data_IF_097799696570
#
_entry.id   IF_097799696570
#
_cell.length_a   1.000
_cell.length_b   1.000
_cell.length_c   1.000
_cell.angle_alpha   90.00
_cell.angle_beta   90.00
_cell.angle_gamma   90.00
#
_symmetry.space_group_name_H-M   'P 1'
#
loop_
_entity.id
_entity.type
_entity.pdbx_description
1 polymer ?
#
# COMPACT_ATOMS: atom_id res chain seq x y z
N UNK A 1 -5.01 -18.20 9.37
CA UNK A 1 -4.43 -17.19 8.91
C UNK A 1 -3.52 -17.26 7.68
N UNK A 2 -4.21 -17.08 6.69
CA UNK A 2 -2.59 -17.37 5.47
C UNK A 2 -1.80 -15.55 5.37
N UNK A 3 -1.37 -15.67 4.85
CA UNK A 3 -0.18 -14.43 4.68
C UNK A 3 -0.89 -14.53 3.22
N UNK A 4 -1.05 -12.77 2.73
CA UNK A 4 -1.30 -12.39 1.66
C UNK A 4 0.16 -11.45 1.44
N UNK A 5 0.84 -10.85 2.09
CA UNK A 5 1.65 -9.90 2.28
C UNK A 5 2.59 -9.96 3.55
N UNK A 6 3.78 -10.04 3.42
CA UNK A 6 5.10 -9.99 4.72
C UNK A 6 4.01 -8.83 6.10
N UNK A 7 3.09 -8.06 5.59
CA UNK A 7 2.52 -7.52 6.52
C UNK A 7 0.82 -7.22 6.62
N UNK A 8 0.59 -8.31 5.84
CA UNK A 8 -1.04 -8.34 5.53
C UNK A 8 -1.29 -10.24 5.62
N UNK A 9 -2.18 -10.42 6.07
CA UNK A 9 -2.86 -11.70 6.46
C UNK A 9 -4.43 -11.87 6.13
N UNK A 10 -5.12 -12.48 5.89
CA UNK A 10 -6.63 -13.22 5.28
C UNK A 10 -6.77 -14.12 5.66
N UNK A 11 -8.51 -14.64 6.33
CA UNK A 11 -8.44 -15.23 6.75
C UNK A 11 -9.69 -16.35 5.79
N UNK A 12 -10.23 -16.95 5.80
CA UNK A 12 -11.44 -17.51 4.86
C UNK A 12 -12.62 -17.44 4.50
N UNK A 13 -12.96 -16.58 5.57
CA UNK A 13 -14.06 -15.97 5.27
C UNK A 13 -13.78 -14.55 4.36
N UNK A 14 -12.70 -14.73 3.86
CA UNK A 14 -11.68 -13.05 3.01
C UNK A 14 -11.69 -12.42 3.32
N UNK A 15 -11.48 -11.75 5.04
CA UNK A 15 -11.40 -10.60 6.32
C UNK A 15 -9.88 -10.38 5.44
N UNK A 16 -9.07 -9.33 5.08
CA UNK A 16 -7.90 -8.83 5.52
C UNK A 16 -7.76 -8.16 6.57
N UNK A 17 -6.64 -8.65 7.18
CA UNK A 17 -5.97 -8.23 8.52
C UNK A 17 -4.36 -7.24 9.09
N UNK A 18 -3.94 -6.66 9.42
CA UNK A 18 -3.22 -6.90 9.90
C UNK A 18 -2.07 -7.36 10.46
N UNK A 19 -0.98 -8.45 10.45
CA UNK A 19 -0.45 -9.44 11.08
C UNK A 19 0.33 -9.14 12.54
N UNK A 20 1.00 -7.52 12.75
CA UNK A 20 1.00 -7.47 13.59
C UNK A 20 0.12 -7.21 14.71
N UNK A 21 -0.80 -6.21 14.56
CA UNK A 21 -1.91 -5.85 15.60
C UNK A 21 -3.13 -6.14 15.43
N UNK A 22 -3.34 -7.42 14.50
CA UNK A 22 -4.67 -8.14 13.88
C UNK A 22 -5.68 -6.87 13.47
N UNK A 23 -5.25 -5.49 13.29
CA UNK A 23 -6.47 -4.25 13.16
C UNK A 23 -6.94 -5.01 11.59
N UNK A 24 -8.27 -4.80 11.01
CA UNK A 24 -9.13 -5.15 10.01
C UNK A 24 -8.73 -4.28 8.96
N UNK A 25 -8.21 -4.62 8.14
CA UNK A 25 -7.91 -3.93 6.37
C UNK A 25 -8.61 -3.61 5.71
N UNK A 26 -10.01 -5.12 5.69
CA UNK A 26 -10.70 -4.81 4.47
C UNK A 26 -11.52 -6.54 4.63
N UNK A 27 -13.01 -5.69 4.49
CA UNK A 27 -13.75 -7.17 4.96
C UNK A 27 -14.13 -7.75 4.02
N UNK A 28 -14.51 -9.15 3.84
CA UNK A 28 -15.30 -9.59 2.77
C UNK A 28 -15.69 -9.34 1.74
N UNK A 29 -15.02 -9.18 0.34
CA UNK A 29 -15.49 -8.32 -0.62
C UNK A 29 -15.10 -6.95 -1.12
N UNK A 30 -14.63 -6.43 0.21
CA UNK A 30 -13.70 -5.77 0.23
C UNK A 30 -12.28 -5.45 -0.82
N UNK A 31 -11.35 -4.39 -1.23
CA UNK A 31 -9.98 -4.28 -1.75
C UNK A 31 -8.86 -4.52 -0.24
N UNK A 32 -8.66 -5.47 -0.53
CA UNK A 32 -7.71 -5.95 0.78
C UNK A 32 -6.93 -4.52 1.93
N UNK A 33 -6.23 -3.16 1.26
CA UNK A 33 -6.31 -2.16 1.88
C UNK A 33 -7.70 -1.49 2.13
N UNK A 34 -8.56 -1.62 1.62
CA UNK A 34 -9.83 -0.69 1.62
C UNK A 34 -9.54 0.29 3.11
N UNK A 35 -9.22 0.04 4.45
CA UNK A 35 -9.49 1.07 5.43
C UNK A 35 -7.78 1.50 5.92
N UNK A 36 -6.76 1.55 4.71
CA UNK A 36 -5.94 1.79 4.71
C UNK A 36 -5.07 3.10 5.04
N UNK A 37 -4.42 3.63 5.98
CA UNK A 37 -4.54 5.19 5.60
C UNK A 37 -3.04 5.74 4.81
N UNK A 38 -3.73 6.37 3.55
CA UNK A 38 -3.23 7.09 2.72
C UNK A 38 -1.48 7.77 3.07
N UNK A 39 -0.89 8.19 3.22
CA UNK A 39 0.13 9.03 3.35
C UNK A 39 0.97 9.27 2.04
N UNK A 40 1.15 10.06 1.56
CA UNK A 40 1.81 10.87 0.44
C UNK A 40 3.17 11.65 0.71
N UNK A 41 3.98 12.03 -0.37
CA UNK A 41 5.21 13.25 -0.04
C UNK A 41 5.66 13.24 -1.29
N UNK A 42 6.61 14.00 -1.31
CA UNK A 42 8.04 14.29 -2.33
C UNK A 42 8.65 12.96 -2.49
N UNK A 43 9.30 12.27 -3.65
CA UNK A 43 9.69 11.10 -3.67
C UNK A 43 11.58 11.60 -3.44
N UNK A 44 12.37 12.54 -3.39
CA UNK A 44 13.17 13.14 -2.77
C UNK A 44 13.06 13.28 -1.60
N UNK A 45 12.25 13.30 -0.90
CA UNK A 45 11.99 13.82 0.93
C UNK A 45 11.52 12.14 1.46
N UNK A 46 10.94 11.06 0.50
CA UNK A 46 10.91 9.43 1.03
C UNK A 46 11.88 9.17 2.23
N UNK A 47 13.36 9.05 1.89
CA UNK A 47 14.28 9.45 2.81
C UNK A 47 15.35 8.72 2.39
N UNK A 48 16.54 8.39 2.68
CA UNK A 48 18.20 7.58 2.34
C UNK A 48 17.87 7.01 1.41
N UNK A 49 17.10 6.15 1.17
CA UNK A 49 16.95 4.50 0.56
C UNK A 49 16.36 5.31 -0.67
N UNK A 50 15.24 6.12 -0.75
CA UNK A 50 14.93 6.41 -2.52
C UNK A 50 15.17 7.44 -2.52
N UNK A 51 16.35 7.33 -3.70
CA UNK A 51 17.36 8.24 -4.25
C UNK A 51 16.66 8.59 -5.56
N UNK A 52 16.15 10.24 -6.42
CA UNK A 52 16.11 10.55 -7.21
C UNK A 52 17.24 10.95 -7.90
N UNK A 53 17.72 10.22 -9.22
CA UNK A 53 18.55 10.50 -10.40
C UNK A 53 18.50 12.13 -10.93
N UNK A 54 19.34 12.94 -11.09
CA UNK A 54 19.45 13.90 -11.61
C UNK A 54 20.66 13.98 -13.36
N UNK A 55 19.53 14.20 -14.42
CA UNK A 55 18.60 14.22 -14.58
C UNK A 55 17.28 13.00 -14.05
N UNK A 56 15.95 13.63 -14.02
CA UNK A 56 15.08 12.27 -13.45
C UNK A 56 14.61 11.60 -14.97
N UNK A 57 14.56 10.21 -14.86
CA UNK A 57 15.11 9.27 -15.40
C UNK A 57 13.22 9.02 -16.43
N UNK A 58 12.05 9.43 -15.39
CA UNK A 58 11.02 9.64 -15.64
C UNK A 58 10.27 10.99 -15.90
N UNK A 59 9.71 10.77 -17.30
CA UNK A 59 8.94 12.70 -17.86
C UNK A 59 7.84 12.62 -16.89
N UNK A 60 7.01 11.62 -15.82
CA UNK A 60 5.90 11.27 -15.37
C UNK A 60 5.92 12.35 -14.67
N UNK A 61 5.10 13.56 -13.74
CA UNK A 61 5.07 13.77 -12.29
C UNK A 61 4.60 12.57 -11.25
N UNK A 62 5.38 11.90 -10.41
CA UNK A 62 5.35 11.36 -9.55
C UNK A 62 5.87 11.85 -8.48
N UNK A 63 5.17 11.18 -7.25
CA UNK A 63 4.99 10.53 -5.83
C UNK A 63 5.18 9.46 -4.97
N UNK A 64 5.27 9.83 -4.15
CA UNK A 64 5.95 8.29 -2.48
C UNK A 64 4.67 8.84 -2.58
N UNK A 65 4.28 7.19 -1.91
CA UNK A 65 2.71 6.81 -1.16
C UNK A 65 3.18 5.97 -0.25
N UNK A 66 2.64 5.91 0.74
CA UNK A 66 2.87 4.77 1.85
C UNK A 66 1.25 4.37 2.32
N UNK A 67 0.65 3.02 1.94
CA UNK A 67 -0.12 2.20 2.96
C UNK A 67 0.15 1.87 4.16
N UNK A 68 -0.77 2.29 5.33
CA UNK A 68 -0.25 2.31 6.88
C UNK A 68 -1.89 2.00 7.32
N UNK A 69 -1.41 0.77 8.50
CA UNK A 69 -2.28 0.50 9.46
C UNK A 69 -2.81 1.57 10.20
N UNK A 70 -4.03 1.38 9.94
CA UNK A 70 -4.60 2.94 10.79
C UNK A 70 -4.42 2.82 12.14
N UNK A 71 -4.00 1.79 12.58
CA UNK A 71 -3.62 1.08 14.27
C UNK A 71 -2.06 1.18 14.89
N UNK A 72 -1.57 0.25 14.20
CA UNK A 72 -0.01 0.39 14.24
C UNK A 72 0.55 1.14 13.45
N UNK A 73 0.52 1.67 12.75
CA UNK A 73 1.27 2.73 11.91
C UNK A 73 2.29 1.38 10.84
N UNK A 74 2.16 0.08 10.87
CA UNK A 74 3.04 -0.48 10.27
C UNK A 74 2.48 -0.13 8.88
N UNK A 75 3.82 0.16 8.11
CA UNK A 75 3.78 0.33 6.62
C UNK A 75 3.33 -1.07 5.69
N UNK A 76 2.05 -1.05 5.33
CA UNK A 76 1.27 -2.02 4.65
C UNK A 76 2.01 -2.26 2.81
N UNK A 77 1.95 -1.15 2.27
CA UNK A 77 2.57 -0.92 1.27
C UNK A 77 3.23 0.11 0.85
N UNK A 78 4.53 0.25 0.15
CA UNK A 78 5.30 1.35 -0.34
C UNK A 78 5.53 1.93 -2.24
N UNK A 79 4.89 2.86 -2.50
CA UNK A 79 5.74 2.54 -3.56
C UNK A 79 5.97 4.33 -4.74
N UNK A 80 6.51 4.19 -5.49
CA UNK A 80 6.45 5.86 -6.09
C UNK A 80 5.58 5.21 -7.17
N UNK A 81 4.88 6.10 -7.91
CA UNK A 81 3.59 6.14 -8.92
C UNK A 81 3.04 7.57 -9.40
N UNK A 82 2.98 7.68 -10.54
CA UNK A 82 2.25 8.78 -11.15
C UNK A 82 1.23 9.47 -10.33
N UNK A 83 0.97 10.71 -9.74
CA UNK A 83 0.17 11.44 -9.07
C UNK A 83 -1.21 11.29 -9.58
N UNK A 84 -1.26 11.01 -10.92
CA UNK A 84 -2.32 10.89 -12.20
C UNK A 84 -2.48 8.89 -11.07
N UNK A 85 -2.29 8.63 -10.69
CA UNK A 85 -2.69 7.13 -10.49
C UNK A 85 -3.51 7.22 -9.72
N UNK A 86 -4.66 6.53 -10.10
CA UNK A 86 -6.16 6.47 -9.23
C UNK A 86 -5.27 5.11 -8.05
N UNK A 87 -5.82 5.40 -6.71
CA UNK A 87 -5.30 3.90 -5.79
C UNK A 87 -5.97 2.76 -6.24
N UNK A 88 -6.39 2.43 -7.99
CA UNK A 88 -7.01 1.15 -8.25
C UNK A 88 -6.22 0.04 -7.49
N UNK A 89 -5.26 -0.10 -7.62
CA UNK A 89 -3.98 -0.91 -7.28
C UNK A 89 -4.48 -1.63 -6.37
N UNK A 90 -5.10 -0.68 -5.13
CA UNK A 90 -5.59 -1.98 -3.97
C UNK A 90 -6.87 -2.59 -4.33
N UNK A 91 -7.63 -2.53 -5.33
CA UNK A 91 -8.76 -3.23 -6.13
C UNK A 91 -8.21 -4.01 -7.06
N UNK A 92 -7.30 -4.26 -6.99
CA UNK A 92 -6.47 -4.94 -8.53
C UNK A 92 -5.75 -6.38 -8.37
N UNK A 93 -5.86 -6.66 -6.81
CA UNK A 93 -5.10 -7.94 -6.72
C UNK A 93 -6.42 -9.17 -5.98
N UNK A 94 -7.82 -8.78 -6.41
CA UNK A 94 -8.97 -9.96 -6.22
C UNK A 94 -9.05 -10.63 -7.74
N UNK A 95 -8.06 -10.61 -8.82
CA UNK A 95 -7.98 -10.98 -10.25
C UNK A 95 -6.55 -11.76 -10.48
N UNK A 96 -6.44 -12.71 -9.27
CA UNK A 96 -5.71 -13.82 -9.28
C UNK A 96 -6.08 -15.31 -9.58
N UNK A 97 -6.98 -15.53 -10.02
CA UNK A 97 -7.39 -16.92 -9.84
C UNK A 97 -6.46 -17.75 -9.61
#
# INVERSE_FOLDING_TARGET
>A
MNRFDDNVGYDAGGTFSCVHCATVLAAPGEPPLHRAVLLTGDVPLAGPHVQVPEPPVVDEDVEFRQLLCPSCGTALRTEVVARADVLTRAASLSAQD
#
